data_IF_194601214394
#
_entry.id   IF_194601214394
#
_cell.length_a   1.000
_cell.length_b   1.000
_cell.length_c   1.000
_cell.angle_alpha   90.00
_cell.angle_beta   90.00
_cell.angle_gamma   90.00
#
_symmetry.space_group_name_H-M   'P 1'
#
loop_
_entity.id
_entity.type
_entity.pdbx_description
1 polymer ?
#
# COMPACT_ATOMS: atom_id res chain seq x y z
N UNK A 1 -18.88 -32.80 19.22
CA UNK A 1 -18.07 -32.21 18.33
C UNK A 1 -18.53 -31.51 17.78
N UNK A 2 -17.83 -29.96 17.99
CA UNK A 2 -18.45 -29.10 17.23
C UNK A 2 -17.50 -27.92 16.91
N UNK A 3 -17.45 -28.02 15.80
CA UNK A 3 -16.17 -27.18 14.89
C UNK A 3 -16.39 -26.16 15.04
N UNK A 4 -15.49 -25.19 15.96
CA UNK A 4 -15.35 -23.62 15.60
C UNK A 4 -15.01 -23.12 14.04
N UNK A 5 -15.75 -22.87 13.54
CA UNK A 5 -15.55 -21.79 12.34
C UNK A 5 -15.70 -20.78 12.45
N UNK A 6 -14.20 -19.95 12.74
CA UNK A 6 -13.77 -18.63 12.99
C UNK A 6 -14.36 -18.03 11.91
N UNK A 7 -15.26 -16.89 11.51
CA UNK A 7 -15.30 -16.34 10.72
C UNK A 7 -14.34 -14.98 10.71
N UNK A 8 -13.36 -14.99 9.83
CA UNK A 8 -12.42 -14.14 9.52
C UNK A 8 -13.55 -12.95 8.09
N UNK A 9 -13.62 -12.11 8.88
CA UNK A 9 -13.98 -10.78 7.99
C UNK A 9 -13.11 -10.18 7.13
N UNK A 10 -12.95 -11.38 6.18
CA UNK A 10 -12.11 -10.57 4.91
C UNK A 10 -13.12 -10.34 3.61
N UNK A 11 -12.73 -8.74 3.08
CA UNK A 11 -13.73 -8.48 2.04
C UNK A 11 -14.05 -9.53 1.09
N UNK A 12 -15.10 -9.22 0.34
CA UNK A 12 -15.80 -9.75 -0.87
C UNK A 12 -14.84 -10.41 -2.05
N UNK A 13 -13.27 -9.93 -2.03
CA UNK A 13 -12.58 -10.68 -2.43
C UNK A 13 -11.56 -11.43 -2.00
N UNK A 14 -11.92 -12.69 -2.16
CA UNK A 14 -11.29 -13.93 -1.58
C UNK A 14 -9.39 -14.08 -2.04
N UNK A 15 -8.89 -14.17 -0.81
CA UNK A 15 -7.22 -14.07 -1.31
C UNK A 15 -6.58 -14.71 -2.23
N UNK A 16 -7.78 -15.75 -2.87
CA UNK A 16 -7.51 -16.38 -4.18
C UNK A 16 -7.36 -15.92 -5.41
N UNK A 17 -8.49 -14.85 -5.46
CA UNK A 17 -8.72 -13.77 -6.85
C UNK A 17 -7.46 -13.23 -6.78
N UNK A 18 -7.02 -12.62 -6.41
CA UNK A 18 -5.79 -11.59 -5.96
C UNK A 18 -4.72 -12.00 -6.08
N UNK A 19 -3.89 -13.54 -5.47
CA UNK A 19 -2.78 -13.92 -5.86
C UNK A 19 -3.39 -14.63 -7.51
N UNK A 20 -3.86 -14.55 -7.85
CA UNK A 20 -4.39 -15.15 -9.26
C UNK A 20 -3.90 -13.92 -10.15
N UNK A 21 -4.18 -13.06 -9.80
CA UNK A 21 -3.84 -11.29 -10.84
C UNK A 21 -2.59 -10.85 -10.55
N UNK A 22 -2.07 -11.56 -9.41
CA UNK A 22 -0.79 -10.54 -9.38
C UNK A 22 0.60 -10.90 -10.61
N UNK A 23 1.14 -9.92 -10.90
CA UNK A 23 2.08 -10.70 -12.02
C UNK A 23 3.58 -11.66 -11.16
N UNK A 24 3.62 -11.38 -10.20
CA UNK A 24 4.80 -11.92 -9.39
C UNK A 24 4.55 -13.73 -9.05
N UNK A 25 5.70 -13.86 -9.04
CA UNK A 25 5.75 -15.16 -9.03
C UNK A 25 4.69 -15.77 -7.41
N UNK A 26 4.67 -16.82 -7.10
CA UNK A 26 4.18 -17.24 -5.99
C UNK A 26 5.37 -17.19 -4.80
N UNK A 27 6.39 -17.48 -5.11
CA UNK A 27 7.88 -17.24 -4.15
C UNK A 27 7.94 -15.82 -4.29
N UNK A 28 8.04 -15.28 -4.84
CA UNK A 28 8.32 -13.98 -4.35
C UNK A 28 6.69 -13.68 -3.35
N UNK A 29 5.78 -13.61 -3.77
CA UNK A 29 4.86 -13.08 -3.04
C UNK A 29 4.76 -13.63 -1.86
N UNK A 30 5.62 -14.77 -1.11
CA UNK A 30 5.59 -15.32 0.04
C UNK A 30 6.83 -14.65 0.63
N UNK A 31 7.61 -14.65 0.22
CA UNK A 31 8.83 -13.70 0.72
C UNK A 31 8.81 -12.53 1.01
N UNK A 32 7.95 -11.41 -0.03
CA UNK A 32 7.12 -10.60 0.20
C UNK A 32 6.45 -10.16 1.49
N UNK A 33 5.47 -10.92 1.53
CA UNK A 33 4.36 -11.17 2.67
C UNK A 33 4.85 -11.67 3.77
N UNK A 34 6.44 -12.40 3.93
CA UNK A 34 7.27 -12.64 5.18
C UNK A 34 7.79 -11.57 5.48
N UNK A 35 8.33 -10.64 4.81
CA UNK A 35 9.42 -9.54 5.03
C UNK A 35 8.65 -8.42 5.19
N UNK A 36 7.31 -8.09 4.96
CA UNK A 36 6.01 -6.94 5.21
C UNK A 36 6.00 -7.44 6.57
N UNK A 37 5.42 -8.51 7.19
CA UNK A 37 5.29 -9.61 8.16
C UNK A 37 6.12 -8.78 9.66
N UNK A 38 7.82 -9.57 9.33
CA UNK A 38 8.59 -9.19 10.13
C UNK A 38 9.06 -7.60 10.42
N UNK A 39 8.40 -6.64 9.04
CA UNK A 39 8.75 -5.28 9.48
C UNK A 39 7.46 -5.08 10.31
N UNK A 40 6.40 -5.14 9.95
CA UNK A 40 5.54 -4.76 10.84
C UNK A 40 5.49 -5.12 12.31
N UNK A 41 5.80 -6.59 12.86
CA UNK A 41 6.32 -6.95 13.88
C UNK A 41 7.14 -6.22 14.66
N UNK A 42 8.85 -5.83 13.98
CA UNK A 42 9.32 -5.34 14.41
C UNK A 42 8.81 -3.44 14.71
N UNK A 43 8.36 -2.96 14.20
CA UNK A 43 7.55 -1.57 14.23
C UNK A 43 6.57 -2.01 15.01
N UNK A 44 5.98 -2.63 15.56
CA UNK A 44 4.46 -2.59 17.05
C UNK A 44 5.16 -3.17 18.12
N UNK A 45 6.62 -3.72 18.47
CA UNK A 45 7.36 -3.71 19.11
C UNK A 45 8.36 -2.60 19.69
N UNK A 46 8.97 -1.93 18.82
CA UNK A 46 9.09 -0.57 19.39
C UNK A 46 7.85 0.51 20.19
N UNK A 47 7.09 0.47 19.45
CA UNK A 47 5.90 0.85 19.32
C UNK A 47 4.27 0.42 19.00
N UNK A 48 3.75 0.48 19.77
CA UNK A 48 2.07 -0.17 19.34
C UNK A 48 1.51 0.88 18.77
N UNK A 49 1.59 1.69 18.81
CA UNK A 49 0.67 3.50 17.87
C UNK A 49 1.10 2.76 16.35
N UNK A 50 2.48 2.44 16.13
CA UNK A 50 2.92 2.24 14.39
C UNK A 50 1.93 1.28 14.08
N UNK A 51 1.09 0.06 14.59
CA UNK A 51 0.34 -0.66 14.21
C UNK A 51 -0.68 -0.32 13.19
N UNK A 52 -1.14 0.52 13.39
CA UNK A 52 -2.62 1.45 13.33
C UNK A 52 -2.09 2.52 12.11
N UNK A 53 -1.17 3.13 12.73
CA UNK A 53 -0.51 4.54 11.75
C UNK A 53 0.61 4.74 10.67
N UNK A 54 1.09 3.22 10.87
CA UNK A 54 2.02 3.39 9.72
C UNK A 54 1.66 1.93 8.89
N UNK A 55 1.42 2.25 7.40
CA UNK A 55 0.93 1.13 6.24
C UNK A 55 2.48 0.81 5.92
N UNK A 56 2.61 -0.58 5.79
CA UNK A 56 3.61 -1.56 4.84
C UNK A 56 3.12 -2.18 4.08
N UNK A 57 3.96 -1.87 2.51
CA UNK A 57 3.81 -2.56 1.74
C UNK A 57 4.93 -3.17 1.46
N UNK A 58 5.42 -4.31 0.75
CA UNK A 58 6.41 -5.25 0.35
C UNK A 58 5.67 -5.26 -0.84
N UNK A 59 6.76 -5.31 -2.18
CA UNK A 59 6.42 -5.47 -3.84
C UNK A 59 8.50 -6.03 -4.45
N UNK A 60 8.32 -7.44 -4.59
CA UNK A 60 9.52 -7.51 -5.17
C UNK A 60 10.69 -6.96 -4.65
N UNK A 61 10.50 -7.17 -3.14
CA UNK A 61 11.47 -7.05 -1.74
C UNK A 61 11.76 -5.26 -2.13
N UNK A 62 11.10 -4.76 -2.46
CA UNK A 62 10.57 -2.99 -2.45
C UNK A 62 10.12 -2.75 -1.31
N UNK A 63 10.22 -2.02 -0.30
CA UNK A 63 9.14 -1.50 1.11
C UNK A 63 8.45 -0.26 0.76
N UNK A 64 6.95 -0.09 0.58
CA UNK A 64 6.76 0.97 0.92
C UNK A 64 5.88 1.21 1.92
N UNK A 65 6.53 2.41 2.55
CA UNK A 65 6.03 3.26 4.07
C UNK A 65 5.03 3.90 3.79
N UNK A 66 4.07 3.66 4.30
CA UNK A 66 2.51 5.27 4.40
C UNK A 66 2.98 5.66 6.01
N UNK A 67 1.06 6.57 6.12
CA UNK A 67 0.92 6.79 6.99
C UNK A 67 1.53 8.07 7.43
N UNK A 68 0.98 8.52 8.74
CA UNK A 68 1.88 9.50 9.87
C UNK A 68 2.26 9.51 10.81
N UNK A 69 3.16 9.81 11.74
CA UNK A 69 4.22 10.70 12.57
C UNK A 69 4.03 11.72 12.84
N UNK A 70 3.77 11.51 14.22
CA UNK A 70 3.80 12.69 15.17
C UNK A 70 5.33 13.30 14.84
N UNK A 71 6.26 13.31 15.05
CA UNK A 71 7.43 13.10 15.08
C UNK A 71 8.45 13.34 14.06
N UNK A 72 9.54 13.95 13.17
CA UNK A 72 10.34 13.77 12.01
C UNK A 72 10.95 12.75 12.45
N UNK A 73 11.95 12.00 13.76
CA UNK A 73 12.30 11.54 14.29
C UNK A 73 11.92 9.98 14.34
N UNK A 74 10.67 9.60 14.48
CA UNK A 74 10.15 8.70 14.15
C UNK A 74 10.29 8.29 13.37
N UNK A 75 9.82 9.03 11.85
CA UNK A 75 9.82 9.29 10.46
C UNK A 75 11.53 8.27 10.02
N UNK A 76 12.77 9.37 10.45
CA UNK A 76 13.97 8.64 10.46
C UNK A 76 13.66 6.88 10.96
N UNK A 77 13.81 6.72 12.38
CA UNK A 77 13.72 5.80 12.57
C UNK A 77 12.79 4.37 12.14
N UNK A 78 12.10 4.95 11.50
CA UNK A 78 10.98 3.52 10.78
C UNK A 78 12.11 3.13 9.45
N UNK A 79 12.16 4.90 8.61
CA UNK A 79 13.19 4.14 7.70
C UNK A 79 14.35 3.38 7.98
N UNK A 80 14.93 3.50 8.83
CA UNK A 80 16.08 2.54 9.12
C UNK A 80 15.78 1.11 9.55
N UNK A 81 15.00 1.14 10.36
CA UNK A 81 14.20 -0.15 10.46
C UNK A 81 13.32 -1.05 9.17
N UNK A 82 13.17 0.16 8.31
CA UNK A 82 13.07 -0.53 7.11
C UNK A 82 14.38 -1.41 6.48
N UNK A 83 14.94 -0.51 6.06
CA UNK A 83 16.46 -0.58 5.48
C UNK A 83 16.93 -2.05 6.41
N UNK A 84 17.20 -2.33 7.39
CA UNK A 84 17.41 -3.19 8.19
C UNK A 84 16.89 -4.49 7.62
N UNK A 85 15.68 -4.12 6.93
CA UNK A 85 14.85 -5.60 7.14
C UNK A 85 15.26 -6.53 6.17
N UNK A 86 16.04 -8.09 6.47
CA UNK A 86 16.55 -8.94 5.57
C UNK A 86 15.70 -9.08 4.26
N UNK A 87 16.67 -8.90 3.09
CA UNK A 87 16.08 -8.65 1.74
C UNK A 87 15.29 -7.45 0.82
N UNK A 88 15.15 -6.65 1.98
CA UNK A 88 14.89 -4.91 1.24
C UNK A 88 15.93 -4.82 -0.06
N UNK A 89 15.33 -4.67 -1.15
CA UNK A 89 16.21 -4.17 -2.35
C UNK A 89 16.19 -2.26 -2.21
N UNK A 90 14.79 -1.91 -1.52
CA UNK A 90 14.49 -0.22 -1.67
C UNK A 90 13.47 0.07 -0.59
N UNK A 91 14.18 1.29 0.06
CA UNK A 91 12.55 1.69 0.77
C UNK A 91 11.95 3.22 0.38
N UNK A 92 10.74 3.19 -0.21
CA UNK A 92 10.45 4.07 -0.32
C UNK A 92 9.07 5.06 1.03
N UNK A 93 9.78 5.71 1.77
CA UNK A 93 9.06 6.55 3.00
C UNK A 93 8.63 7.09 2.44
N UNK A 94 6.74 7.43 2.32
CA UNK A 94 6.29 8.75 2.31
C UNK A 94 5.21 8.84 3.66
N UNK A 95 5.55 8.20 4.55
CA UNK A 95 4.90 8.78 5.64
C UNK A 95 5.14 10.15 6.09
N UNK A 96 3.66 10.57 6.28
CA UNK A 96 3.79 12.41 6.73
C UNK A 96 3.93 12.33 8.24
N UNK A 97 4.62 13.77 8.49
CA UNK A 97 4.19 14.47 9.93
C UNK A 97 3.17 14.98 10.09
N UNK A 98 2.84 14.56 11.20
CA UNK A 98 1.42 15.03 11.73
C UNK A 98 1.09 16.60 11.74
N UNK A 99 0.24 16.88 10.69
CA UNK A 99 -0.10 18.54 11.26
C UNK A 99 -1.22 18.44 11.97
N UNK A 100 -1.79 19.54 12.26
CA UNK A 100 -2.85 20.18 13.54
C UNK A 100 -3.93 19.24 12.78
N UNK A 101 -4.15 18.18 13.91
CA UNK A 101 -6.15 17.26 13.89
C UNK A 101 -6.86 18.26 13.31
N UNK A 102 -7.45 17.15 12.04
CA UNK A 102 -8.66 18.28 11.18
C UNK A 102 -9.60 17.16 11.38
N UNK A 103 -10.95 17.04 11.76
CA UNK A 103 -11.57 15.40 11.58
C UNK A 103 -12.01 16.22 10.48
N UNK A 104 -12.29 16.82 9.48
CA UNK A 104 -12.62 17.60 8.20
C UNK A 104 -11.68 16.72 6.79
N UNK A 105 -10.31 17.23 7.78
CA UNK A 105 -9.24 16.41 6.77
C UNK A 105 -9.48 14.92 6.39
N UNK A 106 -9.55 14.52 7.86
CA UNK A 106 -10.38 13.15 8.07
C UNK A 106 -11.35 12.47 7.07
N UNK A 107 -12.23 12.89 7.63
CA UNK A 107 -12.86 12.55 6.24
C UNK A 107 -13.42 12.65 4.94
N UNK A 108 -12.35 13.95 4.61
CA UNK A 108 -11.67 14.29 2.99
C UNK A 108 -11.23 13.35 2.55
N UNK A 109 -9.85 12.53 3.80
CA UNK A 109 -8.84 11.69 3.22
C UNK A 109 -9.61 10.62 2.54
N UNK A 110 -10.78 10.04 3.69
CA UNK A 110 -11.48 8.99 3.75
C UNK A 110 -12.67 8.78 2.50
N UNK A 111 -12.96 10.05 1.74
CA UNK A 111 -14.26 10.16 0.93
C UNK A 111 -12.58 9.98 -0.27
N UNK A 112 -11.93 10.71 -0.64
CA UNK A 112 -10.99 10.59 -1.86
C UNK A 112 -10.25 9.18 -2.12
N UNK A 113 -10.21 8.26 -1.16
CA UNK A 113 -9.46 6.97 -1.18
C UNK A 113 -10.46 6.01 -1.80
N UNK A 114 -11.88 5.66 -1.26
CA UNK A 114 -13.10 5.30 -1.40
C UNK A 114 -13.47 5.11 -2.69
N UNK A 115 -13.86 6.93 -3.32
CA UNK A 115 -13.89 7.50 -4.98
C UNK A 115 -13.02 6.83 -5.59
N UNK A 116 -11.62 6.87 -5.27
CA UNK A 116 -10.61 6.46 -5.96
C UNK A 116 -10.71 4.93 -6.43
N UNK A 117 -10.71 4.12 -5.29
CA UNK A 117 -11.21 2.38 -5.17
C UNK A 117 -11.76 1.97 -6.18
N UNK A 118 -13.63 3.02 -6.12
CA UNK A 118 -14.74 2.87 -7.05
C UNK A 118 -14.42 2.86 -8.05
N UNK A 119 -13.58 4.24 -8.70
CA UNK A 119 -13.37 4.40 -10.00
C UNK A 119 -12.61 3.46 -10.70
N UNK A 120 -11.12 2.91 -9.84
CA UNK A 120 -10.64 2.38 -10.41
C UNK A 120 -10.75 0.58 -10.55
N UNK A 121 -11.69 0.09 -10.06
CA UNK A 121 -12.54 -1.38 -9.94
C UNK A 121 -13.30 -0.85 -10.82
N UNK A 122 -14.57 -0.04 -11.25
CA UNK A 122 -15.47 0.20 -12.63
C UNK A 122 -14.02 0.45 -13.65
N UNK A 123 -12.98 0.69 -13.76
CA UNK A 123 -12.47 0.72 -14.93
C UNK A 123 -12.10 -0.70 -15.70
N UNK A 124 -12.41 -1.12 -16.41
CA UNK A 124 -12.20 -2.46 -16.95
C UNK A 124 -10.49 -2.45 -17.78
N UNK A 125 -9.89 -1.17 -17.89
CA UNK A 125 -8.10 -1.18 -18.53
C UNK A 125 -7.40 -1.03 -16.81
N UNK A 126 -8.15 -1.59 -15.94
CA UNK A 126 -7.10 -1.25 -14.63
C UNK A 126 -7.69 -2.68 -13.89
N UNK A 127 -6.08 -3.12 -13.01
CA UNK A 127 -6.08 -4.08 -12.34
C UNK A 127 -6.30 -3.72 -10.79
N UNK A 128 -7.60 -3.31 -10.31
CA UNK A 128 -7.71 -2.63 -9.13
C UNK A 128 -6.91 -3.37 -8.06
N UNK A 129 -6.71 -4.82 -8.02
CA UNK A 129 -6.42 -5.08 -7.08
C UNK A 129 -4.62 -5.33 -6.95
N UNK A 130 -3.81 -5.34 -8.01
CA UNK A 130 -2.85 -4.56 -7.92
C UNK A 130 -2.39 -2.97 -7.27
N UNK A 131 -3.05 -2.65 -6.93
CA UNK A 131 -2.74 -1.16 -6.52
C UNK A 131 -3.23 -0.98 -5.02
N UNK A 132 -2.54 -0.41 -4.14
CA UNK A 132 -2.81 0.25 -2.71
C UNK A 132 -2.87 1.71 -3.04
N UNK A 133 -3.95 1.87 -2.21
CA UNK A 133 -4.18 3.01 -2.07
C UNK A 133 -4.51 4.14 -0.66
N UNK A 134 -3.52 5.54 -0.32
CA UNK A 134 -3.41 5.67 0.55
C UNK A 134 -4.12 7.33 0.94
N UNK A 135 -4.78 8.21 1.85
CA UNK A 135 -4.71 9.43 1.23
C UNK A 135 -4.74 10.01 2.61
N UNK A 136 -3.35 10.85 2.71
CA UNK A 136 -2.77 11.69 3.92
C UNK A 136 -3.20 13.06 3.67
N UNK A 137 -3.73 13.93 3.96
CA UNK A 137 -4.03 15.52 4.02
C UNK A 137 -4.19 15.59 2.80
N UNK A 138 -4.93 15.07 1.63
CA UNK A 138 -5.83 15.45 0.74
C UNK A 138 -4.46 15.17 -0.21
N UNK A 139 -3.61 13.99 -0.25
CA UNK A 139 -2.51 13.73 -0.97
C UNK A 139 -2.84 12.19 -1.04
N UNK A 140 -2.74 11.55 -2.59
CA UNK A 140 -3.05 10.18 -2.71
C UNK A 140 -1.85 9.62 -3.17
N UNK A 141 -1.76 8.60 -2.50
CA UNK A 141 -0.30 7.92 -2.51
C UNK A 141 -0.72 6.22 -2.96
N UNK A 142 -0.09 6.04 -3.97
CA UNK A 142 -0.71 4.97 -5.20
C UNK A 142 0.57 4.06 -5.20
N UNK A 143 0.52 2.76 -4.46
CA UNK A 143 1.43 1.81 -4.59
C UNK A 143 1.16 0.68 -5.17
N UNK A 144 1.98 0.10 -6.21
CA UNK A 144 1.31 -1.42 -6.50
C UNK A 144 2.08 -1.51 -8.38
N UNK A 145 1.71 -2.25 -9.02
CA UNK A 145 2.76 -3.01 -10.08
C UNK A 145 1.41 -2.81 -11.49
N UNK A 146 1.82 -2.10 -12.23
CA UNK A 146 1.38 -2.28 -13.81
C UNK A 146 1.76 -2.95 -14.26
N UNK A 147 0.92 -3.72 -15.49
CA UNK A 147 0.89 -4.50 -16.61
C UNK A 147 1.77 -3.82 -17.93
N UNK A 148 1.11 -2.11 -17.79
CA UNK A 148 1.03 -1.51 -18.94
C UNK A 148 1.04 -0.24 -18.83
N UNK A 149 2.17 0.77 -19.36
CA UNK A 149 2.42 1.63 -19.41
C UNK A 149 0.79 2.83 -19.13
N UNK A 150 -0.08 2.05 -20.26
CA UNK A 150 -1.42 2.86 -20.27
C UNK A 150 -2.60 2.45 -18.98
N UNK A 151 -2.24 1.42 -18.10
CA UNK A 151 -2.89 1.24 -16.69
C UNK A 151 -2.09 2.15 -15.75
N UNK A 152 -0.66 2.40 -15.66
CA UNK A 152 -0.06 2.89 -14.68
C UNK A 152 -0.93 4.27 -15.27
N UNK A 153 -1.06 5.21 -17.05
CA UNK A 153 -1.75 6.34 -16.69
C UNK A 153 -2.93 6.67 -16.65
N UNK A 154 -3.84 6.16 -16.44
CA UNK A 154 -4.83 5.98 -16.46
C UNK A 154 -5.08 5.98 -14.74
N UNK A 155 -4.37 4.93 -14.21
CA UNK A 155 -4.71 5.07 -12.00
C UNK A 155 -4.12 6.76 -11.87
N UNK A 156 -3.08 7.50 -12.29
CA UNK A 156 -2.60 8.28 -12.35
C UNK A 156 -3.49 9.90 -12.73
N UNK A 157 -4.24 9.52 -13.76
CA UNK A 157 -5.39 10.90 -14.19
C UNK A 157 -6.79 10.33 -13.33
N UNK A 158 -6.88 9.43 -13.35
CA UNK A 158 -8.40 8.99 -12.37
C UNK A 158 -7.71 9.74 -11.15
N UNK A 159 -7.07 9.62 -10.27
CA UNK A 159 -6.22 10.25 -9.03
C UNK A 159 -6.26 11.80 -8.70
N UNK A 160 -5.88 12.12 -10.19
CA UNK A 160 -5.87 14.00 -10.30
C UNK A 160 -7.62 14.18 -10.79
N UNK A 161 -8.52 13.42 -10.83
CA UNK A 161 -9.78 14.26 -11.38
C UNK A 161 -10.65 13.66 -10.20
N UNK A 162 -10.07 13.21 -8.96
CA UNK A 162 -10.82 13.28 -8.17
C UNK A 162 -10.89 14.59 -7.17
N UNK A 163 -12.21 14.84 -6.57
CA UNK A 163 -12.02 16.44 -6.11
C UNK A 163 -11.26 16.39 -4.90
N UNK A 164 -10.87 17.47 -4.42
CA UNK A 164 -10.37 17.60 -3.23
C UNK A 164 -8.80 17.09 -2.97
N UNK A 165 -8.34 16.75 -4.28
CA UNK A 165 -6.76 16.08 -3.96
C UNK A 165 -5.59 17.38 -4.59
N UNK A 166 -4.92 17.09 -3.85
CA UNK A 166 -3.82 18.26 -4.23
C UNK A 166 -2.75 17.27 -4.02
N UNK A 167 -1.89 16.43 -4.20
CA UNK A 167 -1.04 15.89 -4.93
C UNK A 167 -1.52 14.25 -4.95
N UNK A 168 -0.53 13.74 -6.08
CA UNK A 168 -0.57 12.55 -6.62
C UNK A 168 0.79 12.04 -6.47
N UNK A 169 1.26 11.15 -5.50
CA UNK A 169 2.12 10.53 -5.46
C UNK A 169 2.39 8.66 -5.87
N UNK A 170 2.61 8.73 -7.02
CA UNK A 170 2.49 7.24 -7.77
C UNK A 170 3.84 6.56 -7.57
N UNK A 171 3.74 5.57 -6.82
CA UNK A 171 4.68 4.27 -6.49
C UNK A 171 4.59 3.21 -7.53
N UNK A 172 4.30 3.03 -8.66
CA UNK A 172 3.99 2.06 -9.32
C UNK A 172 4.88 1.54 -10.32
N UNK A 173 5.22 -0.01 -9.80
CA UNK A 173 6.37 -0.51 -10.88
C UNK A 173 5.89 -1.19 -12.23
N UNK A 174 6.86 -1.04 -13.17
CA UNK A 174 6.03 -2.51 -14.52
C UNK A 174 6.13 -3.53 -14.04
N UNK A 175 5.76 -4.22 -14.43
CA UNK A 175 5.74 -5.63 -14.64
C UNK A 175 7.29 -6.20 -15.20
N UNK A 176 7.87 -5.53 -15.43
CA UNK A 176 9.04 -5.58 -17.16
C UNK A 176 10.36 -5.46 -15.64
N UNK A 177 9.79 -4.89 -14.88
CA UNK A 177 11.15 -4.01 -13.71
C UNK A 177 11.28 -5.02 -12.47
N UNK A 178 10.36 -6.09 -12.55
CA UNK A 178 10.43 -7.25 -11.74
C UNK A 178 11.57 -8.35 -11.43
N UNK A 179 12.12 -8.38 -10.59
CA UNK A 179 13.20 -9.84 -10.14
C UNK A 179 12.80 -10.57 -10.98
N UNK A 180 11.46 -11.51 -10.67
CA UNK A 180 10.75 -12.30 -10.91
C UNK A 180 9.31 -11.88 -11.33
N UNK A 181 9.28 -12.41 -13.04
CA UNK A 181 7.81 -12.51 -13.35
C UNK A 181 7.18 -14.03 -13.19
N UNK A 182 6.09 -14.49 -13.75
CA UNK A 182 4.90 -14.90 -13.72
C UNK A 182 4.81 -15.43 -14.84
N UNK A 183 5.31 -16.73 -15.51
CA UNK A 183 4.85 -17.57 -17.15
C UNK A 183 3.82 -17.41 -17.08
#
# INVERSE_FOLDING_TARGET
MSSCVGSSSGGVFGTGVSVALDPRTLGTQIDDSIMQKNLITRLTLTEKKYLVKISVKVLDGRIFLGGKVDEPEEKLKITKMAWETKGARSVKNNIAIKQKFSLLNVAKDVLITSQLRTALILNKNVKAANFNIDTINQKVYIFGIAYTENEKKIIIEEAKLIGDVKEVVASILMVSDLSRQRE
#
